data_IF_668380213329
#
_entry.id   IF_668380213329
#
_cell.length_a   1.000
_cell.length_b   1.000
_cell.length_c   1.000
_cell.angle_alpha   90.00
_cell.angle_beta   90.00
_cell.angle_gamma   90.00
#
_symmetry.space_group_name_H-M   'P 1'
#
loop_
_entity.id
_entity.type
_entity.pdbx_description
1 polymer ?
#
# COMPACT_ATOMS: atom_id res chain seq x y z
N UNK A 1 5.19 -2.21 -17.27
CA UNK A 1 5.04 -1.25 -18.26
C UNK A 1 3.42 -1.14 -18.35
N UNK A 2 2.28 -0.68 -18.18
CA UNK A 2 0.55 -1.17 -18.05
C UNK A 2 0.35 0.24 -17.96
N UNK A 3 -0.30 0.76 -18.98
CA UNK A 3 -1.00 1.58 -19.65
C UNK A 3 -2.53 0.84 -19.05
N UNK A 4 -2.94 2.19 -17.43
CA UNK A 4 -4.03 1.90 -16.95
C UNK A 4 -5.31 2.18 -18.14
N UNK A 5 -5.69 1.02 -18.69
CA UNK A 5 -6.71 1.52 -19.19
C UNK A 5 -8.22 2.40 -18.69
N UNK A 6 -8.14 3.07 -18.94
CA UNK A 6 -9.65 4.11 -18.13
C UNK A 6 -10.83 3.67 -18.61
N UNK A 7 -11.16 2.79 -17.45
CA UNK A 7 -12.73 2.40 -17.74
C UNK A 7 -13.72 3.46 -17.95
N UNK A 8 -14.23 3.79 -18.57
CA UNK A 8 -15.49 3.99 -19.04
C UNK A 8 -17.07 3.55 -18.47
N UNK A 9 -17.15 4.19 -18.02
CA UNK A 9 -18.58 4.57 -17.44
C UNK A 9 -19.60 4.50 -18.71
N UNK A 10 -20.14 3.26 -18.90
CA UNK A 10 -21.15 2.89 -20.11
C UNK A 10 -22.83 2.84 -19.28
N UNK A 11 -22.90 4.17 -18.74
CA UNK A 11 -24.27 4.18 -18.32
C UNK A 11 -25.69 4.08 -19.40
N UNK A 12 -25.89 3.00 -19.38
CA UNK A 12 -27.30 2.65 -20.51
C UNK A 12 -28.05 3.33 -19.83
N UNK A 13 -28.91 4.17 -20.27
CA UNK A 13 -30.22 5.16 -20.37
C UNK A 13 -31.12 4.04 -20.63
N UNK A 14 -31.80 3.14 -20.80
CA UNK A 14 -32.50 2.08 -21.03
C UNK A 14 -34.25 2.30 -20.43
N UNK A 15 -34.96 2.89 -21.91
CA UNK A 15 -36.02 3.24 -21.92
C UNK A 15 -36.99 2.27 -21.22
N UNK A 16 -38.66 3.29 -20.55
CA UNK A 16 -39.87 2.59 -20.34
C UNK A 16 -40.52 2.64 -21.39
N UNK A 17 -40.97 1.45 -21.78
CA UNK A 17 -41.98 1.16 -23.08
C UNK A 17 -42.70 -0.24 -22.37
N UNK A 18 -44.06 0.01 -21.96
CA UNK A 18 -45.10 -1.00 -22.35
C UNK A 18 -45.35 -2.23 -22.53
N UNK A 19 -47.03 -3.05 -21.29
CA UNK A 19 -47.47 -3.27 -21.76
C UNK A 19 -47.26 -4.55 -22.79
N UNK A 20 -47.91 -5.98 -22.68
CA UNK A 20 -49.11 -6.80 -23.21
C UNK A 20 -49.02 -8.17 -22.12
N UNK A 21 -50.48 -8.23 -22.06
CA UNK A 21 -51.15 -9.16 -21.50
C UNK A 21 -51.10 -10.47 -22.55
N UNK A 22 -50.75 -11.76 -22.74
CA UNK A 22 -50.95 -12.97 -22.89
C UNK A 22 -51.06 -13.99 -22.27
N UNK A 23 -52.36 -14.68 -22.32
CA UNK A 23 -52.79 -16.25 -22.08
C UNK A 23 -52.44 -17.46 -22.79
N UNK A 24 -52.42 -18.08 -21.81
CA UNK A 24 -52.50 -19.40 -21.67
C UNK A 24 -51.62 -20.44 -22.46
N UNK A 25 -50.16 -21.06 -21.86
CA UNK A 25 -50.20 -22.57 -22.82
C UNK A 25 -49.71 -23.36 -20.74
N UNK A 26 -50.70 -23.86 -20.90
CA UNK A 26 -50.51 -25.12 -19.90
C UNK A 26 -50.33 -26.91 -20.03
N UNK A 27 -49.68 -26.60 -21.11
CA UNK A 27 -49.82 -28.20 -22.23
C UNK A 27 -48.05 -28.72 -22.31
N UNK A 28 -47.25 -27.85 -21.61
CA UNK A 28 -46.06 -28.76 -22.43
C UNK A 28 -45.00 -29.72 -21.14
N UNK A 29 -46.11 -29.68 -19.86
CA UNK A 29 -44.68 -30.23 -19.49
C UNK A 29 -44.40 -31.79 -18.96
N UNK A 30 -44.58 -32.29 -19.65
CA UNK A 30 -43.87 -33.95 -20.00
C UNK A 30 -43.07 -34.18 -21.17
N UNK A 31 -41.66 -34.07 -20.96
CA UNK A 31 -40.78 -34.99 -21.86
C UNK A 31 -39.84 -33.34 -22.17
N UNK A 32 -39.27 -33.26 -20.97
CA UNK A 32 -37.54 -32.89 -21.23
C UNK A 32 -36.90 -33.25 -19.87
N UNK A 33 -36.11 -34.10 -19.93
CA UNK A 33 -34.88 -34.49 -18.64
C UNK A 33 -34.04 -33.64 -19.20
N UNK A 34 -33.86 -32.69 -17.87
CA UNK A 34 -33.08 -31.59 -17.56
C UNK A 34 -31.54 -31.91 -18.20
N UNK A 35 -31.19 -31.59 -19.48
CA UNK A 35 -29.44 -32.25 -20.26
C UNK A 35 -29.20 -31.78 -18.50
N UNK A 36 -28.20 -33.06 -18.02
CA UNK A 36 -27.45 -33.06 -17.10
C UNK A 36 -26.48 -31.97 -16.94
N UNK A 37 -26.36 -31.08 -16.67
CA UNK A 37 -25.86 -29.64 -16.34
C UNK A 37 -23.95 -30.36 -15.37
N UNK A 38 -23.61 -30.62 -16.29
CA UNK A 38 -22.14 -30.77 -15.80
C UNK A 38 -21.61 -29.24 -15.23
N UNK A 39 -21.57 -29.57 -14.10
CA UNK A 39 -20.61 -27.80 -13.15
C UNK A 39 -19.35 -27.54 -14.10
N UNK A 40 -20.04 -26.39 -15.32
CA UNK A 40 -18.80 -26.15 -16.15
C UNK A 40 -17.86 -25.41 -15.07
N UNK A 41 -17.45 -25.02 -14.07
CA UNK A 41 -16.77 -24.52 -13.11
C UNK A 41 -15.86 -25.13 -12.18
N UNK A 42 -14.65 -24.98 -12.42
CA UNK A 42 -13.42 -25.48 -11.91
C UNK A 42 -14.01 -25.07 -10.54
N UNK A 43 -13.95 -26.14 -9.55
CA UNK A 43 -13.51 -26.14 -7.88
C UNK A 43 -12.49 -24.94 -7.28
N UNK A 44 -12.95 -23.98 -6.09
CA UNK A 44 -12.31 -22.67 -5.83
C UNK A 44 -11.16 -23.37 -5.53
N UNK A 45 -10.80 -24.34 -4.85
CA UNK A 45 -9.65 -25.10 -4.26
C UNK A 45 -8.67 -25.42 -5.72
N UNK A 46 -8.56 -25.81 -6.77
CA UNK A 46 -8.30 -25.44 -7.88
C UNK A 46 -7.96 -24.12 -8.28
N UNK A 47 -8.65 -23.25 -8.30
CA UNK A 47 -8.06 -21.93 -8.81
C UNK A 47 -7.63 -21.54 -7.64
N UNK A 48 -7.54 -21.18 -6.77
CA UNK A 48 -6.49 -21.04 -5.26
C UNK A 48 -4.92 -21.73 -5.57
N UNK A 49 -4.93 -22.94 -5.95
CA UNK A 49 -3.80 -23.86 -6.22
C UNK A 49 -3.03 -22.89 -7.37
N UNK A 50 -3.92 -22.63 -8.44
CA UNK A 50 -3.24 -21.87 -10.15
C UNK A 50 -2.57 -20.70 -9.65
N UNK A 51 -3.72 -19.99 -9.10
CA UNK A 51 -2.82 -18.64 -8.29
C UNK A 51 -1.89 -18.31 -7.22
N UNK A 52 -1.91 -19.32 -6.51
CA UNK A 52 -0.61 -19.76 -5.31
C UNK A 52 0.70 -20.47 -6.29
N UNK A 53 0.16 -20.96 -7.19
CA UNK A 53 1.58 -21.50 -8.09
C UNK A 53 1.96 -20.29 -8.85
N UNK A 54 1.06 -19.46 -9.32
CA UNK A 54 1.57 -18.78 -10.27
C UNK A 54 2.34 -17.32 -8.92
N UNK A 55 2.31 -17.24 -8.08
CA UNK A 55 2.62 -16.43 -7.19
C UNK A 55 4.21 -16.74 -6.58
N UNK A 56 4.33 -18.22 -6.69
CA UNK A 56 5.78 -18.54 -6.01
C UNK A 56 7.26 -18.09 -6.91
N UNK A 57 6.46 -17.09 -7.89
CA UNK A 57 7.71 -16.74 -9.12
C UNK A 57 7.65 -15.40 -8.54
N UNK A 58 9.26 -14.73 -8.83
CA UNK A 58 9.65 -13.46 -8.27
C UNK A 58 8.55 -12.70 -8.67
N UNK A 59 8.34 -11.34 -7.50
CA UNK A 59 7.09 -10.49 -7.74
C UNK A 59 7.12 -9.77 -9.14
N UNK A 60 8.23 -9.15 -9.74
CA UNK A 60 8.46 -8.81 -10.76
C UNK A 60 7.53 -9.67 -12.23
N UNK A 61 7.92 -11.06 -12.25
CA UNK A 61 7.57 -11.63 -13.38
C UNK A 61 6.12 -12.33 -13.27
N UNK A 62 5.83 -12.51 -12.33
CA UNK A 62 4.13 -13.24 -12.01
C UNK A 62 3.23 -11.76 -11.79
N UNK A 63 3.75 -10.84 -11.46
CA UNK A 63 2.30 -9.74 -11.06
C UNK A 63 1.85 -9.45 -13.10
N UNK A 64 2.58 -9.71 -13.76
CA UNK A 64 1.70 -9.44 -15.01
C UNK A 64 0.43 -10.49 -15.10
N UNK A 65 1.08 -11.90 -14.65
CA UNK A 65 0.04 -13.27 -14.96
C UNK A 65 -0.92 -13.01 -14.00
N UNK A 66 -0.94 -12.99 -12.63
CA UNK A 66 -1.96 -12.52 -11.97
C UNK A 66 -2.97 -11.34 -12.44
N UNK A 67 -2.33 -10.32 -12.83
CA UNK A 67 -3.11 -9.37 -13.63
C UNK A 67 -4.42 -9.67 -14.58
N UNK A 68 -3.40 -10.77 -15.45
CA UNK A 68 -4.39 -11.10 -16.81
C UNK A 68 -5.12 -12.57 -16.49
N UNK A 69 -4.62 -13.11 -15.66
CA UNK A 69 -6.00 -14.15 -14.83
C UNK A 69 -7.08 -13.56 -14.33
N UNK A 70 -7.26 -12.06 -13.50
CA UNK A 70 -7.59 -11.87 -12.80
C UNK A 70 -8.97 -10.65 -13.85
N UNK A 71 -7.94 -10.66 -15.00
CA UNK A 71 -9.24 -9.64 -16.30
C UNK A 71 -10.01 -10.87 -16.99
N UNK A 72 -9.37 -12.43 -17.04
CA UNK A 72 -9.54 -13.67 -18.06
C UNK A 72 -10.89 -14.20 -17.66
N UNK A 73 -11.01 -13.84 -16.25
CA UNK A 73 -12.38 -14.31 -15.10
C UNK A 73 -12.11 -13.89 -13.80
N UNK A 74 -13.36 -13.36 -13.72
CA UNK A 74 -14.47 -12.83 -12.58
C UNK A 74 -13.81 -13.63 -10.97
N UNK A 75 -13.64 -15.05 -11.61
CA UNK A 75 -13.32 -16.46 -10.37
C UNK A 75 -12.12 -16.20 -9.91
N UNK A 76 -10.99 -15.54 -10.25
CA UNK A 76 -9.93 -15.55 -10.03
C UNK A 76 -9.69 -14.18 -9.32
N UNK A 77 -10.54 -12.97 -9.44
CA UNK A 77 -10.35 -11.26 -9.23
C UNK A 77 -9.83 -11.62 -7.59
N UNK A 78 -10.21 -12.32 -6.51
CA UNK A 78 -10.38 -12.07 -5.36
C UNK A 78 -8.83 -12.98 -4.84
N UNK A 79 -8.55 -14.02 -5.44
CA UNK A 79 -7.38 -14.81 -5.26
C UNK A 79 -6.32 -13.82 -5.43
N UNK A 80 -6.24 -13.45 -7.35
CA UNK A 80 -5.28 -12.72 -7.40
C UNK A 80 -4.89 -11.42 -6.79
N UNK A 81 -5.86 -10.67 -6.20
CA UNK A 81 -6.10 -9.64 -5.20
C UNK A 81 -4.75 -9.55 -3.88
N UNK A 82 -5.60 -10.93 -3.38
CA UNK A 82 -4.42 -11.44 -2.01
C UNK A 82 -3.08 -11.08 -2.50
N UNK A 83 -2.65 -11.57 -3.51
CA UNK A 83 -1.34 -11.90 -4.10
C UNK A 83 -0.66 -10.46 -4.36
N UNK A 84 -1.48 -9.61 -5.73
CA UNK A 84 -1.63 -8.54 -6.17
C UNK A 84 -1.05 -7.40 -4.87
N UNK A 85 -1.97 -7.67 -4.11
CA UNK A 85 -1.36 -6.33 -2.89
C UNK A 85 -0.64 -6.82 -1.74
N UNK A 86 -0.34 -7.95 -1.64
CA UNK A 86 0.38 -8.28 -0.34
C UNK A 86 1.27 -7.63 0.05
N UNK A 87 2.16 -7.18 -0.98
CA UNK A 87 3.36 -6.19 -0.97
C UNK A 87 3.48 -4.62 -1.78
N UNK A 88 3.53 -3.72 -0.70
CA UNK A 88 3.05 -2.32 -1.44
C UNK A 88 4.16 -1.58 -1.29
N UNK A 89 4.64 -0.95 -2.04
CA UNK A 89 5.53 0.24 -1.65
C UNK A 89 5.35 1.40 -2.25
N UNK A 90 4.99 2.27 -1.54
CA UNK A 90 4.61 3.75 -1.15
C UNK A 90 6.06 4.64 -1.22
N UNK A 91 5.73 5.44 -2.67
CA UNK A 91 7.05 6.19 -2.91
C UNK A 91 6.17 7.81 -2.75
N UNK A 92 6.54 8.38 -2.28
CA UNK A 92 6.14 10.37 -1.97
C UNK A 92 7.34 10.91 -2.47
N UNK A 93 6.65 12.04 -3.02
CA UNK A 93 7.49 13.13 -3.80
C UNK A 93 6.84 13.93 -3.28
N UNK A 94 7.27 15.24 -2.21
CA UNK A 94 6.77 16.20 -1.88
C UNK A 94 7.48 17.26 -2.69
N UNK A 95 6.81 18.14 -3.76
CA UNK A 95 7.31 18.65 -4.38
C UNK A 95 8.32 20.28 -4.20
N UNK A 96 9.12 19.57 -4.05
CA UNK A 96 10.72 20.87 -3.78
C UNK A 96 10.18 22.04 -4.59
N UNK A 97 10.14 23.02 -3.98
CA UNK A 97 9.85 24.45 -4.43
C UNK A 97 10.95 24.86 -5.46
N UNK A 98 12.22 24.21 -5.59
CA UNK A 98 13.24 24.48 -6.41
C UNK A 98 13.61 23.61 -7.17
N UNK A 99 12.76 21.92 -7.15
CA UNK A 99 13.91 21.42 -8.44
C UNK A 99 12.95 20.45 -9.07
N UNK A 100 12.92 20.44 -10.42
CA UNK A 100 12.36 19.53 -11.34
C UNK A 100 12.49 18.37 -10.65
N UNK A 101 11.34 17.37 -10.12
CA UNK A 101 11.93 16.10 -10.15
C UNK A 101 12.11 15.29 -11.35
N UNK A 102 12.67 13.76 -11.42
CA UNK A 102 12.50 13.51 -12.20
C UNK A 102 11.72 12.78 -13.01
N UNK A 103 10.95 12.47 -14.20
CA UNK A 103 9.77 11.67 -14.77
C UNK A 103 9.29 10.64 -14.32
N UNK A 104 10.71 9.93 -13.46
CA UNK A 104 9.93 8.75 -12.81
C UNK A 104 9.84 8.67 -11.64
N UNK A 105 10.58 9.94 -11.03
CA UNK A 105 9.91 10.46 -9.44
C UNK A 105 8.42 10.83 -9.09
N UNK A 106 8.03 11.80 -10.52
CA UNK A 106 6.61 11.99 -10.54
C UNK A 106 5.77 10.57 -11.00
N UNK A 107 6.35 9.74 -11.68
CA UNK A 107 5.37 8.69 -11.59
C UNK A 107 4.89 7.94 -10.63
N UNK A 108 5.91 7.38 -10.08
CA UNK A 108 5.72 6.33 -9.03
C UNK A 108 5.11 7.86 -7.73
N UNK A 109 5.16 8.65 -7.58
CA UNK A 109 4.23 9.85 -7.02
C UNK A 109 2.85 9.58 -7.32
N UNK A 110 2.78 9.46 -8.70
CA UNK A 110 1.37 9.77 -8.75
C UNK A 110 0.39 8.05 -8.83
N UNK A 111 1.41 7.59 -8.80
CA UNK A 111 0.87 5.80 -8.68
C UNK A 111 0.91 5.42 -7.40
N UNK A 112 1.52 5.84 -6.39
CA UNK A 112 1.04 5.91 -4.86
C UNK A 112 -0.23 6.70 -4.45
N UNK A 113 -0.21 7.86 -5.06
CA UNK A 113 -1.30 8.79 -4.77
C UNK A 113 -2.63 7.51 -5.59
N UNK A 114 -2.66 7.73 -6.44
CA UNK A 114 -3.62 6.49 -7.43
C UNK A 114 -3.93 5.27 -6.20
N UNK A 115 -2.93 5.00 -5.92
CA UNK A 115 -2.89 3.64 -4.61
C UNK A 115 -3.62 3.93 -3.43
N UNK A 116 -3.37 5.13 -3.27
CA UNK A 116 -3.73 5.84 -1.46
C UNK A 116 -5.37 5.54 -1.79
N UNK A 117 -5.52 6.60 -2.65
CA UNK A 117 -6.66 6.92 -3.09
C UNK A 117 -7.82 5.58 -2.95
N UNK A 118 -7.57 4.54 -4.55
CA UNK A 118 -8.20 3.08 -4.35
C UNK A 118 -8.06 2.44 -2.88
N UNK A 119 -7.73 2.22 -1.99
CA UNK A 119 -7.36 1.85 -0.76
C UNK A 119 -8.14 2.50 0.15
N UNK A 120 -8.22 3.83 0.12
CA UNK A 120 -9.61 4.75 0.44
C UNK A 120 -10.53 4.20 0.33
N UNK A 121 -11.12 4.56 -0.94
CA UNK A 121 -12.41 4.09 -1.57
C UNK A 121 -12.52 2.72 -1.13
N UNK A 122 -11.90 1.77 -1.21
CA UNK A 122 -12.27 0.33 -1.21
C UNK A 122 -11.49 -0.16 0.04
N UNK A 123 -11.52 -0.08 1.14
CA UNK A 123 -10.39 -0.46 2.28
C UNK A 123 -10.74 -2.24 2.37
N UNK A 124 -11.27 -2.75 1.80
CA UNK A 124 -11.12 -4.60 1.46
C UNK A 124 -9.94 -4.97 0.85
N UNK A 125 -9.48 -4.04 0.13
CA UNK A 125 -8.07 -4.02 -0.38
C UNK A 125 -6.93 -4.19 0.44
N UNK A 126 -7.02 -3.38 1.51
CA UNK A 126 -6.06 -2.90 3.02
C UNK A 126 -5.87 -4.12 3.41
N UNK A 127 -6.61 -5.08 3.32
CA UNK A 127 -6.59 -5.97 4.27
C UNK A 127 -5.79 -7.02 3.85
N UNK A 128 -5.40 -7.01 2.38
CA UNK A 128 -4.82 -7.96 1.97
C UNK A 128 -2.78 -7.64 2.13
N UNK A 129 -2.69 -6.05 2.17
CA UNK A 129 -2.04 -5.69 2.61
C UNK A 129 -0.78 -6.12 4.02
N UNK A 130 -0.07 -7.45 3.49
CA UNK A 130 1.13 -7.67 4.59
C UNK A 130 2.52 -7.37 5.14
N UNK A 131 3.07 -6.77 3.30
CA UNK A 131 4.40 -5.81 3.83
C UNK A 131 3.90 -4.43 2.76
N UNK A 132 4.50 -3.62 4.09
CA UNK A 132 4.54 -2.03 3.31
C UNK A 132 5.71 -1.26 3.16
N UNK A 133 6.26 -0.92 2.33
CA UNK A 133 7.68 -0.42 2.47
C UNK A 133 7.06 1.08 1.85
N UNK A 134 7.02 2.31 2.58
CA UNK A 134 7.22 3.83 2.55
C UNK A 134 8.16 4.25 2.92
N UNK A 135 8.27 4.91 1.76
CA UNK A 135 9.62 5.87 1.57
C UNK A 135 9.27 7.39 0.89
N UNK A 136 9.85 8.33 1.80
CA UNK A 136 9.49 9.47 1.47
C UNK A 136 10.99 10.30 0.98
N UNK A 137 11.21 11.28 -0.25
CA UNK A 137 12.33 11.34 -1.17
C UNK A 137 12.96 12.96 -0.92
N UNK A 138 11.38 13.72 -0.13
CA UNK A 138 11.45 15.33 0.49
C UNK A 138 11.08 15.21 1.87
N UNK A 139 11.84 15.99 2.60
CA UNK A 139 10.91 16.99 3.88
C UNK A 139 9.74 17.21 3.19
N UNK A 140 8.53 16.46 4.01
CA UNK A 140 7.35 16.95 3.78
C UNK A 140 6.93 18.18 4.32
N UNK A 141 6.50 19.21 3.48
CA UNK A 141 5.59 20.55 3.56
C UNK A 141 5.12 20.79 4.04
N UNK A 142 4.73 21.61 5.22
CA UNK A 142 3.48 21.98 6.06
C UNK A 142 1.88 21.48 5.04
N UNK A 143 1.88 22.06 3.88
CA UNK A 143 0.91 22.17 2.73
C UNK A 143 1.18 21.02 2.24
N UNK A 144 1.56 19.69 2.38
CA UNK A 144 1.29 18.61 1.65
C UNK A 144 0.06 17.99 2.11
N UNK A 145 -1.12 18.21 1.50
CA UNK A 145 -2.49 17.92 1.45
C UNK A 145 -2.56 16.33 1.53
N UNK A 146 -1.56 15.86 0.44
CA UNK A 146 -1.50 14.23 0.52
C UNK A 146 -1.52 13.54 1.87
N UNK A 147 -0.85 14.21 2.34
CA UNK A 147 -0.12 13.34 3.92
C UNK A 147 -1.62 12.95 4.79
N UNK A 148 -2.52 13.43 4.74
CA UNK A 148 -3.92 13.10 5.21
C UNK A 148 -4.39 11.61 5.25
N UNK A 149 -4.30 11.74 3.39
CA UNK A 149 -4.79 11.22 2.69
C UNK A 149 -4.00 9.33 2.69
N UNK A 150 -2.72 9.36 2.92
CA UNK A 150 -1.71 8.66 3.20
C UNK A 150 -2.15 7.74 4.75
N UNK A 151 -1.99 8.64 5.61
CA UNK A 151 -2.76 8.15 7.59
C UNK A 151 -3.62 7.41 7.06
N UNK A 152 -4.68 7.81 6.43
CA UNK A 152 -5.80 7.36 6.52
C UNK A 152 -6.26 5.84 5.47
N UNK A 153 -5.17 5.92 4.57
CA UNK A 153 -5.19 4.52 3.59
C UNK A 153 -4.33 3.82 4.80
N UNK A 154 -3.31 4.08 5.84
CA UNK A 154 -2.56 3.29 6.55
C UNK A 154 -3.37 2.62 7.27
N UNK A 155 -4.41 3.45 7.93
CA UNK A 155 -5.28 3.12 8.90
C UNK A 155 -6.61 1.75 8.12
N UNK A 156 -6.39 1.95 6.88
CA UNK A 156 -7.04 1.02 6.09
C UNK A 156 -6.48 -0.53 6.18
N UNK A 157 -5.17 -0.39 5.88
CA UNK A 157 -4.54 -1.54 5.96
C UNK A 157 -3.85 -2.30 7.07
N UNK A 158 -4.80 -2.76 8.38
CA UNK A 158 -4.76 -3.97 9.24
C UNK A 158 -3.32 -4.40 9.53
N UNK A 159 -3.39 -5.32 8.78
CA UNK A 159 -2.52 -6.74 8.75
C UNK A 159 -1.34 -6.29 8.56
N UNK A 160 -0.58 -5.56 8.53
CA UNK A 160 0.78 -5.38 8.18
C UNK A 160 1.47 -5.66 9.54
N UNK A 161 2.25 -6.93 8.87
CA UNK A 161 3.48 -7.69 9.45
C UNK A 161 4.85 -7.53 9.02
N UNK A 162 5.10 -6.70 8.33
CA UNK A 162 6.39 -5.97 8.16
C UNK A 162 6.67 -4.55 7.68
N UNK A 163 6.71 -4.10 7.85
CA UNK A 163 7.17 -2.20 7.67
C UNK A 163 8.24 -1.91 7.55
N UNK A 164 8.59 -1.13 6.23
CA UNK A 164 9.77 -0.55 6.42
C UNK A 164 9.10 0.94 5.58
N UNK A 165 10.55 1.74 6.84
CA UNK A 165 10.24 2.71 6.61
C UNK A 165 11.21 3.53 6.16
N UNK A 166 11.77 4.44 5.25
CA UNK A 166 12.84 5.30 4.93
C UNK A 166 12.58 6.47 4.03
N UNK A 167 14.12 7.02 4.32
CA UNK A 167 14.21 8.48 3.56
C UNK A 167 14.90 7.51 1.73
N UNK A 168 14.62 7.71 0.97
CA UNK A 168 15.43 8.00 -0.34
C UNK A 168 15.66 9.29 -0.93
N UNK A 169 17.21 9.02 -0.29
CA UNK A 169 17.86 10.56 -0.92
C UNK A 169 17.55 10.16 -2.48
N UNK A 170 17.12 11.25 -3.28
CA UNK A 170 16.89 11.56 -4.90
C UNK A 170 18.12 11.96 -5.49
N UNK A 171 19.64 12.01 -5.04
CA UNK A 171 20.88 12.14 -5.69
C UNK A 171 21.85 11.02 -5.50
N UNK A 172 21.92 10.15 -6.60
CA UNK A 172 23.77 9.42 -6.20
C UNK A 172 24.73 10.57 -6.48
N UNK A 173 24.22 11.56 -7.21
CA UNK A 173 25.46 12.37 -7.92
C UNK A 173 25.83 13.14 -6.36
N UNK A 174 25.20 13.19 -5.41
CA UNK A 174 26.49 13.91 -4.07
C UNK A 174 27.10 13.23 -3.90
N UNK A 175 27.75 12.41 -4.48
CA UNK A 175 29.26 11.50 -4.22
C UNK A 175 30.93 12.94 -4.00
N UNK A 176 31.16 12.80 -3.07
CA UNK A 176 32.56 13.34 -3.10
C UNK A 176 31.98 15.24 -3.00
N UNK A 177 31.98 15.82 -1.79
CA UNK A 177 32.56 17.45 -1.84
C UNK A 177 31.48 17.99 -0.44
N UNK A 178 32.19 17.96 0.27
CA UNK A 178 31.73 18.49 1.26
C UNK A 178 30.34 18.97 1.66
N UNK A 179 29.70 17.92 2.21
CA UNK A 179 28.42 17.30 2.63
C UNK A 179 27.58 18.86 3.59
N UNK A 180 27.19 20.09 3.00
CA UNK A 180 25.79 20.19 3.75
C UNK A 180 25.03 18.86 3.66
N UNK A 181 25.02 18.13 4.50
CA UNK A 181 23.93 16.70 4.56
C UNK A 181 22.24 17.32 4.57
N UNK A 182 21.69 17.03 3.86
CA UNK A 182 20.47 16.86 4.01
C UNK A 182 20.02 15.76 4.61
N UNK A 183 21.16 15.43 6.10
CA UNK A 183 20.12 14.95 7.27
C UNK A 183 19.47 16.37 7.46
N UNK A 184 18.34 15.87 8.19
CA UNK A 184 17.62 16.39 8.57
C UNK A 184 18.31 17.31 9.97
N UNK A 185 18.72 18.30 9.59
CA UNK A 185 19.94 19.40 10.49
C UNK A 185 18.98 19.66 11.45
N UNK A 186 19.76 20.23 12.33
CA UNK A 186 19.00 20.51 13.30
C UNK A 186 17.95 21.58 13.20
N UNK A 187 17.25 21.95 12.16
CA UNK A 187 16.40 22.94 12.17
C UNK A 187 15.29 22.15 12.29
N UNK A 188 14.95 20.99 12.20
CA UNK A 188 13.80 19.97 13.10
C UNK A 188 13.66 20.35 14.38
N UNK A 189 14.50 20.71 14.89
CA UNK A 189 14.44 20.92 16.55
C UNK A 189 13.48 22.35 16.78
N UNK A 190 12.97 22.78 15.59
CA UNK A 190 12.30 23.95 16.24
C UNK A 190 11.13 23.55 14.78
N UNK A 191 10.54 22.55 14.43
CA UNK A 191 9.25 21.88 13.82
C UNK A 191 8.62 22.65 14.51
N UNK A 192 7.22 23.55 13.87
CA UNK A 192 6.19 24.36 14.34
C UNK A 192 5.40 23.09 15.17
N UNK A 193 4.57 23.08 16.38
CA UNK A 193 4.10 21.97 16.71
C UNK A 193 2.67 21.84 15.33
N UNK A 194 2.11 20.81 15.03
CA UNK A 194 1.69 20.59 14.03
C UNK A 194 1.90 20.28 12.17
N UNK A 195 3.55 20.37 12.74
CA UNK A 195 4.03 20.63 11.07
C UNK A 195 3.83 18.57 10.65
N UNK A 196 3.86 18.81 9.19
CA UNK A 196 3.97 17.77 8.16
C UNK A 196 4.60 16.58 8.88
N UNK A 197 5.67 16.65 9.08
CA UNK A 197 6.62 15.84 9.52
C UNK A 197 6.35 14.76 10.87
N UNK A 198 5.75 16.00 12.11
CA UNK A 198 5.34 16.04 13.52
C UNK A 198 3.58 14.77 13.50
N UNK A 199 2.83 15.09 11.77
CA UNK A 199 1.78 14.13 11.97
C UNK A 199 1.73 13.32 11.30
N UNK A 200 3.01 12.81 10.38
CA UNK A 200 3.61 11.57 9.39
C UNK A 200 4.21 10.86 11.03
N UNK A 201 4.87 11.29 11.63
CA UNK A 201 5.41 10.47 13.13
C UNK A 201 4.53 9.97 13.74
N UNK A 202 3.55 10.77 13.80
CA UNK A 202 2.50 10.04 14.72
C UNK A 202 1.24 9.14 13.95
N UNK A 203 1.23 9.64 13.00
CA UNK A 203 0.56 8.32 12.24
C UNK A 203 1.35 7.15 11.91
N UNK A 204 2.75 6.81 11.77
CA UNK A 204 3.22 5.76 11.45
C UNK A 204 3.81 5.37 12.72
N UNK A 205 3.84 6.23 13.92
CA UNK A 205 3.89 5.19 15.40
C UNK A 205 2.48 4.74 15.42
N UNK A 206 1.47 5.67 15.28
CA UNK A 206 0.30 4.20 15.18
C UNK A 206 0.32 2.89 14.83
N UNK A 207 0.68 2.89 13.30
CA UNK A 207 0.94 1.95 12.54
C UNK A 207 2.40 0.65 13.56
N UNK A 208 3.31 1.31 13.89
CA UNK A 208 4.16 0.33 14.59
C UNK A 208 4.08 0.11 15.46
N UNK A 209 2.73 0.57 17.07
CA UNK A 209 2.52 0.40 17.99
C UNK A 209 1.74 -0.89 17.77
N UNK A 210 1.30 -1.52 16.45
CA UNK A 210 0.42 -2.65 16.17
C UNK A 210 0.43 -3.68 17.00
N UNK A 211 0.22 -4.45 17.35
CA UNK A 211 0.69 -5.82 17.85
C UNK A 211 0.71 -6.93 16.83
N UNK A 212 0.38 -6.90 15.31
CA UNK A 212 0.77 -7.63 14.27
C UNK A 212 2.30 -7.67 13.96
N UNK A 213 2.66 -5.99 14.05
CA UNK A 213 3.92 -5.91 13.55
C UNK A 213 5.19 -6.56 13.83
N UNK A 214 5.78 -7.60 13.13
CA UNK A 214 6.17 -8.49 13.67
C UNK A 214 8.16 -7.83 13.17
N UNK A 215 7.98 -6.70 11.69
CA UNK A 215 9.72 -6.65 11.17
C UNK A 215 9.10 -5.08 11.19
N UNK A 216 10.28 -4.48 11.77
CA UNK A 216 10.09 -3.13 11.41
C UNK A 216 11.56 -2.74 10.67
N UNK A 217 11.40 -2.40 9.56
CA UNK A 217 12.63 -1.98 9.21
C UNK A 217 13.10 -0.13 8.79
N UNK A 218 14.17 0.63 9.79
CA UNK A 218 14.25 2.01 9.12
C UNK A 218 15.58 1.90 8.19
N UNK A 219 15.68 2.75 7.42
CA UNK A 219 16.20 3.44 6.37
C UNK A 219 16.46 4.53 6.34
N UNK A 220 17.53 5.00 7.00
CA UNK A 220 17.96 6.86 7.19
C UNK A 220 16.99 7.44 7.73
N UNK A 221 15.95 7.06 8.74
CA UNK A 221 15.98 7.43 9.26
C UNK A 221 16.58 7.95 10.84
N UNK A 222 16.13 9.26 11.23
CA UNK A 222 16.72 10.07 11.67
C UNK A 222 15.80 10.44 13.45
N UNK A 223 16.29 9.77 14.69
CA UNK A 223 15.56 10.43 15.59
C UNK A 223 13.80 9.33 15.54
N UNK A 224 14.05 8.18 15.32
CA UNK A 224 13.00 7.60 16.04
C UNK A 224 12.21 7.18 16.89
N UNK A 225 10.85 7.67 17.27
CA UNK A 225 10.46 7.38 18.88
C UNK A 225 10.83 5.86 19.27
N UNK A 226 11.18 5.51 20.23
CA UNK A 226 11.60 4.62 20.58
C UNK A 226 10.28 4.02 21.63
N UNK A 227 9.67 4.71 22.13
CA UNK A 227 7.98 4.52 22.79
C UNK A 227 7.05 4.26 21.90
N UNK A 228 7.37 4.11 20.29
CA UNK A 228 6.70 4.35 19.74
C UNK A 228 6.46 2.57 19.36
N UNK A 229 7.14 1.82 19.58
CA UNK A 229 7.97 0.53 19.20
C UNK A 229 6.93 0.03 19.92
N UNK A 230 6.24 -1.34 18.97
CA UNK A 230 4.91 -2.19 20.15
C UNK A 230 6.14 -3.62 20.66
N UNK A 231 5.57 -4.28 21.57
CA UNK A 231 6.91 -5.37 22.19
C UNK A 231 6.29 -6.44 21.15
N UNK A 232 5.59 -6.35 19.97
CA UNK A 232 5.47 -7.32 18.58
C UNK A 232 6.18 -7.58 18.14
N UNK A 233 7.34 -6.51 17.99
CA UNK A 233 8.24 -6.48 17.27
C UNK A 233 9.31 -7.63 17.09
N UNK A 234 9.59 -8.52 16.61
CA UNK A 234 10.82 -9.46 16.71
C UNK A 234 12.02 -9.29 15.97
N UNK A 235 11.99 -8.42 14.40
CA UNK A 235 12.72 -8.00 13.71
C UNK A 235 13.00 -6.32 13.76
N UNK A 236 14.24 -6.01 14.09
CA UNK A 236 14.53 -4.43 13.96
C UNK A 236 15.12 -4.40 13.19
N UNK A 237 15.81 -4.30 12.00
CA UNK A 237 16.40 -3.49 10.94
C UNK A 237 16.72 -1.98 10.82
N UNK A 238 18.09 -1.88 10.97
CA UNK A 238 18.31 -0.19 10.96
C UNK A 238 19.70 0.31 10.29
N UNK A 239 19.07 0.80 9.09
CA UNK A 239 20.21 1.25 7.99
C UNK A 239 20.34 2.73 8.14
N UNK A 240 21.50 3.18 8.77
CA UNK A 240 21.62 4.17 8.73
C UNK A 240 20.43 5.04 9.55
N UNK A 241 20.23 4.63 10.55
CA UNK A 241 18.97 5.17 11.20
C UNK A 241 19.55 5.11 12.95
N UNK A 242 18.05 5.96 13.64
CA UNK A 242 19.00 6.03 15.04
C UNK A 242 17.76 6.16 15.56
N UNK A 243 17.41 5.91 17.28
CA UNK A 243 16.62 6.28 17.81
C UNK A 243 16.72 7.47 18.62
N UNK A 244 15.30 8.35 19.09
CA UNK A 244 14.97 9.76 20.06
C UNK A 244 15.21 9.43 20.97
N UNK A 245 16.16 9.62 22.12
CA UNK A 245 16.19 8.87 23.76
C UNK A 245 15.99 10.32 24.60
N UNK A 246 15.52 11.22 23.61
CA UNK A 246 15.86 12.80 24.61
C UNK A 246 14.39 12.40 25.90
N UNK A 247 13.40 12.36 25.30
CA UNK A 247 11.78 12.49 26.09
C UNK A 247 11.35 11.71 26.96
N UNK A 248 12.67 11.21 27.82
CA UNK A 248 12.64 10.87 28.94
C UNK A 248 14.07 10.83 29.88
N UNK A 249 14.04 11.34 30.76
CA UNK A 249 14.98 11.30 31.92
C UNK A 249 15.37 10.13 32.19
N UNK A 250 16.71 9.43 31.24
CA UNK A 250 17.08 8.39 31.23
C UNK A 250 18.61 8.91 32.18
N UNK A 251 18.13 9.27 33.49
CA UNK A 251 19.22 8.63 34.42
C UNK A 251 19.45 7.49 35.04
N UNK A 252 19.06 6.62 34.06
CA UNK A 252 19.43 5.05 34.31
C UNK A 252 19.93 4.88 33.03
N UNK A 253 20.82 3.61 32.99
CA UNK A 253 21.75 3.16 32.10
C UNK A 253 21.45 2.57 30.77
N UNK A 254 21.42 2.83 29.82
CA UNK A 254 21.14 2.20 28.23
C UNK A 254 21.31 0.48 28.84
N UNK A 255 19.75 0.13 28.34
CA UNK A 255 20.02 -1.07 28.38
C UNK A 255 21.24 -1.77 27.32
N UNK A 256 21.60 -2.54 27.47
CA UNK A 256 22.83 -3.33 26.40
C UNK A 256 21.93 -4.27 25.72
N UNK A 257 21.57 -4.20 24.41
CA UNK A 257 20.96 -4.90 23.32
C UNK A 257 22.28 -5.75 22.56
N UNK A 258 22.62 -6.90 23.16
CA UNK A 258 23.50 -7.65 22.43
C UNK A 258 22.85 -8.01 21.07
#
# INVERSE_FOLDING_TARGET
MCEMMSARDNRVSGDSGDSRTGVVSLLSRLSSSPPAQMPTQLPNEMLELIVEHMALNPREECIGDLLSCSLASSAFISMCQKHIFHTVKIWIHAPLQDRHPSSETLEYHQRALQFIQIVIRNPSLGLYVQHLSHYVTSTLCDDYDGLHDILRAFDAMPNIITLELGHRSASPLWGSGRGMGLGFGPGLRGAAPGSSWIRWREGVSGIVARPQLGTLRLRSIENFPIDALSTGIRELDLVRSWFDFRDKDWKYAPPRFL
#
